data_IF_460705957994
#
_entry.id   IF_460705957994
#
_cell.length_a   1.000
_cell.length_b   1.000
_cell.length_c   1.000
_cell.angle_alpha   90.00
_cell.angle_beta   90.00
_cell.angle_gamma   90.00
#
_symmetry.space_group_name_H-M   'P 1'
#
loop_
_entity.id
_entity.type
_entity.pdbx_description
1 polymer ?
#
# COMPACT_ATOMS: atom_id res chain seq x y z
N UNK A 1 -16.29 -15.93 -5.40
CA UNK A 1 -17.31 -14.33 -5.62
C UNK A 1 -18.85 -14.88 -5.13
N UNK A 2 -19.20 -14.69 -3.71
CA UNK A 2 -20.71 -14.85 -3.31
C UNK A 2 -21.60 -13.24 -4.19
N UNK A 3 -22.58 -13.66 -4.72
CA UNK A 3 -23.47 -12.59 -5.50
C UNK A 3 -24.42 -12.42 -3.82
N UNK A 4 -24.78 -10.94 -4.14
CA UNK A 4 -25.22 -10.59 -3.07
C UNK A 4 -27.04 -11.60 -2.72
N UNK A 5 -26.42 -12.23 -1.31
CA UNK A 5 -27.48 -12.80 -0.66
C UNK A 5 -28.11 -12.42 0.75
N UNK A 6 -29.08 -11.42 0.39
CA UNK A 6 -29.75 -10.70 1.40
C UNK A 6 -28.72 -9.35 1.59
N UNK A 7 -28.28 -8.80 3.00
CA UNK A 7 -27.62 -7.83 3.03
C UNK A 7 -26.13 -7.38 2.77
N UNK A 8 -25.60 -9.16 2.43
CA UNK A 8 -24.36 -9.18 2.39
C UNK A 8 -23.52 -9.28 0.82
N UNK A 9 -22.34 -9.25 0.45
CA UNK A 9 -21.61 -8.87 -0.84
C UNK A 9 -20.42 -9.41 -0.24
N UNK A 10 -19.46 -10.30 -0.68
CA UNK A 10 -18.40 -10.97 -0.89
C UNK A 10 -17.73 -11.63 -1.36
N UNK A 11 -16.52 -10.56 -1.74
CA UNK A 11 -15.67 -11.79 -3.32
C UNK A 11 -14.09 -11.78 -2.44
N UNK A 12 -13.72 -13.07 -2.53
CA UNK A 12 -12.39 -13.45 -2.50
C UNK A 12 -11.19 -13.72 -3.58
N UNK A 13 -10.71 -13.57 -3.56
CA UNK A 13 -9.38 -13.40 -4.83
C UNK A 13 -7.81 -13.49 -4.25
N UNK A 14 -7.99 -14.87 -5.03
CA UNK A 14 -6.37 -15.47 -4.17
C UNK A 14 -5.22 -15.48 -5.82
N UNK A 15 -4.15 -14.40 -5.78
CA UNK A 15 -3.32 -14.88 -7.49
C UNK A 15 -2.06 -15.56 -6.95
N UNK A 16 -1.94 -16.42 -7.60
CA UNK A 16 -0.21 -16.99 -7.63
C UNK A 16 0.09 -16.49 -9.10
N UNK A 17 1.28 -16.08 -8.88
CA UNK A 17 2.11 -15.20 -9.91
C UNK A 17 3.42 -15.81 -10.18
N UNK A 18 4.27 -15.68 -10.91
CA UNK A 18 5.64 -16.10 -11.03
C UNK A 18 6.12 -14.95 -12.40
N UNK A 19 6.78 -14.15 -12.10
CA UNK A 19 6.87 -12.73 -12.97
C UNK A 19 8.32 -13.21 -13.12
N UNK A 20 9.03 -13.70 -14.32
CA UNK A 20 10.67 -13.87 -13.90
C UNK A 20 10.75 -13.43 -15.99
N UNK A 21 12.34 -13.00 -16.10
CA UNK A 21 12.40 -12.76 -17.63
C UNK A 21 14.10 -11.80 -17.40
N UNK A 22 14.51 -11.12 -18.34
CA UNK A 22 15.78 -10.62 -18.75
C UNK A 22 15.60 -9.13 -18.50
N UNK A 23 14.51 -8.34 -17.61
CA UNK A 23 14.53 -7.41 -17.76
C UNK A 23 13.26 -6.90 -17.24
N UNK A 24 12.98 -6.17 -16.21
CA UNK A 24 11.49 -5.82 -15.78
C UNK A 24 10.96 -4.83 -16.98
N UNK A 25 11.23 -4.03 -17.98
CA UNK A 25 10.88 -3.12 -17.99
C UNK A 25 11.20 -3.30 -19.09
N UNK A 26 10.98 -2.23 -21.46
CA UNK A 26 10.95 -2.42 -22.15
C UNK A 26 12.53 -2.14 -22.51
N UNK A 27 13.09 -0.88 -21.76
CA UNK A 27 14.19 -0.20 -21.94
C UNK A 27 15.40 -1.44 -20.89
N UNK A 28 15.25 -2.33 -20.26
CA UNK A 28 16.12 -2.13 -18.98
C UNK A 28 17.27 -3.34 -19.85
N UNK A 29 17.50 -3.73 -21.37
CA UNK A 29 18.65 -4.34 -21.88
C UNK A 29 19.12 -2.85 -22.78
N UNK A 30 18.54 -1.65 -22.77
CA UNK A 30 19.38 -0.33 -23.55
C UNK A 30 20.19 -0.32 -23.11
N UNK A 31 20.73 -0.41 -21.91
CA UNK A 31 22.02 0.32 -21.02
C UNK A 31 23.29 -0.83 -21.48
N UNK A 32 22.93 -2.40 -21.70
CA UNK A 32 23.48 -3.61 -22.05
C UNK A 32 24.25 -3.16 -23.32
N UNK A 33 22.91 -2.94 -24.36
CA UNK A 33 23.26 -2.47 -25.72
C UNK A 33 24.20 -1.53 -26.09
N UNK A 34 23.66 -0.16 -25.14
CA UNK A 34 24.67 1.02 -25.44
C UNK A 34 26.17 0.79 -24.98
N UNK A 35 25.91 0.05 -23.94
CA UNK A 35 27.69 -0.34 -23.26
C UNK A 35 28.49 -1.15 -24.42
N UNK A 36 27.97 -1.78 -25.72
CA UNK A 36 28.60 -2.97 -26.43
C UNK A 36 28.63 -4.46 -25.45
N UNK A 37 27.71 -3.93 -24.94
CA UNK A 37 27.68 -5.79 -23.70
C UNK A 37 27.07 -6.98 -24.38
N UNK A 38 27.37 -7.98 -24.34
CA UNK A 38 26.29 -8.97 -24.58
C UNK A 38 25.13 -9.28 -24.66
N UNK A 39 24.70 -10.03 -25.31
CA UNK A 39 22.85 -10.14 -24.39
C UNK A 39 23.17 -11.17 -23.27
N UNK A 40 23.37 -10.67 -22.15
CA UNK A 40 23.27 -12.03 -21.25
C UNK A 40 21.90 -12.03 -20.82
N UNK A 41 21.56 -13.28 -21.66
CA UNK A 41 20.00 -14.04 -21.12
C UNK A 41 20.04 -14.90 -19.66
N UNK A 42 20.55 -13.94 -18.58
CA UNK A 42 20.16 -14.46 -17.22
C UNK A 42 18.21 -13.86 -16.76
N UNK A 43 18.08 -14.84 -16.40
CA UNK A 43 16.30 -15.09 -16.20
C UNK A 43 16.55 -14.54 -14.63
N UNK A 44 16.19 -13.55 -14.64
CA UNK A 44 15.40 -13.16 -12.72
C UNK A 44 14.30 -12.69 -12.65
N UNK A 45 13.50 -12.74 -11.21
CA UNK A 45 12.83 -12.05 -11.28
C UNK A 45 12.30 -10.46 -11.55
N UNK A 46 11.35 -10.20 -12.06
CA UNK A 46 11.08 -9.04 -12.23
C UNK A 46 10.70 -7.79 -11.16
N UNK A 47 11.03 -6.60 -10.89
CA UNK A 47 10.67 -5.82 -9.90
C UNK A 47 9.52 -5.93 -9.61
N UNK A 48 7.90 -6.29 -10.15
CA UNK A 48 6.67 -6.33 -9.27
C UNK A 48 6.24 -7.77 -9.54
N UNK A 49 7.17 -8.38 -9.38
CA UNK A 49 7.01 -9.95 -9.49
C UNK A 49 6.06 -9.89 -7.53
N UNK A 50 5.07 -9.81 -7.49
CA UNK A 50 4.31 -10.27 -5.91
C UNK A 50 3.65 -11.43 -6.47
N UNK A 51 4.67 -12.64 -5.52
CA UNK A 51 4.16 -14.28 -5.48
C UNK A 51 2.75 -14.53 -5.23
N UNK A 52 2.18 -13.64 -4.11
CA UNK A 52 0.82 -14.07 -3.99
C UNK A 52 0.26 -13.21 -3.44
N UNK A 53 -0.78 -12.55 -3.96
CA UNK A 53 -1.92 -11.27 -3.79
C UNK A 53 -3.46 -12.12 -3.26
N UNK A 54 -4.06 -11.84 -1.89
CA UNK A 54 -5.03 -11.93 -1.73
C UNK A 54 -5.80 -10.52 -1.51
N UNK A 55 -7.00 -10.33 -1.94
CA UNK A 55 -7.97 -9.60 -1.98
C UNK A 55 -9.60 -9.85 -1.77
N UNK A 56 -9.71 -9.34 -0.77
CA UNK A 56 -10.83 -9.49 0.37
C UNK A 56 -11.64 -8.18 -0.18
N UNK A 57 -12.71 -8.60 0.04
CA UNK A 57 -13.60 -7.27 -0.02
C UNK A 57 -15.29 -7.26 0.61
N UNK A 58 -16.03 -7.11 1.71
CA UNK A 58 -17.14 -7.49 2.43
C UNK A 58 -17.69 -6.59 2.38
N UNK A 59 -18.75 -6.39 1.79
CA UNK A 59 -19.99 -5.36 1.69
C UNK A 59 -20.96 -5.84 2.90
N UNK A 60 -21.53 -4.96 3.41
CA UNK A 60 -23.18 -5.37 4.22
C UNK A 60 -23.74 -3.90 4.19
N UNK A 61 -25.14 -4.35 3.66
CA UNK A 61 -26.38 -3.06 3.45
C UNK A 61 -27.48 -3.38 3.45
N UNK A 62 -27.85 -1.94 4.33
CA UNK A 62 -29.39 -2.15 4.90
C UNK A 62 -30.30 -1.69 3.58
N UNK A 63 -31.21 -2.38 3.23
CA UNK A 63 -32.12 -1.84 1.83
C UNK A 63 -33.00 -0.69 2.35
N UNK A 64 -33.75 -0.26 1.90
CA UNK A 64 -35.05 0.91 1.79
C UNK A 64 -36.05 0.57 1.92
N UNK A 65 -37.26 1.08 2.76
CA UNK A 65 -38.70 0.80 2.66
C UNK A 65 -38.72 -0.88 2.91
N UNK A 66 -39.62 -1.77 1.90
CA UNK A 66 -39.64 -2.89 2.47
C UNK A 66 -38.60 -4.27 2.47
N UNK A 67 -37.54 -3.49 1.78
CA UNK A 67 -36.20 -4.22 1.69
C UNK A 67 -35.42 -4.33 3.13
N UNK A 68 -35.88 -3.14 3.60
CA UNK A 68 -34.89 -3.14 5.36
C UNK A 68 -35.58 -4.48 5.88
N UNK A 69 -34.79 -5.19 6.51
CA UNK A 69 -34.24 -6.31 7.24
C UNK A 69 -33.99 -5.76 8.80
N UNK A 70 -33.44 -4.83 9.14
CA UNK A 70 -32.65 -4.12 10.11
C UNK A 70 -33.15 -3.73 11.64
N UNK A 71 -33.19 -3.59 12.35
CA UNK A 71 -33.17 -3.65 13.64
C UNK A 71 -34.11 -2.40 13.79
N UNK A 72 -35.39 -1.85 14.48
CA UNK A 72 -36.13 -0.74 14.67
C UNK A 72 -36.64 -0.46 15.95
N UNK A 73 -35.96 1.06 16.12
CA UNK A 73 -37.14 1.28 17.36
C UNK A 73 -37.71 1.89 17.38
N UNK A 74 -38.91 1.83 17.42
CA UNK A 74 -40.35 2.11 17.68
C UNK A 74 -40.75 1.58 16.44
N UNK A 75 -40.90 2.85 15.72
CA UNK A 75 -41.30 2.48 14.21
C UNK A 75 -40.36 3.19 13.03
N UNK A 76 -39.29 3.74 13.78
CA UNK A 76 -37.99 4.20 12.97
C UNK A 76 -36.69 2.93 12.25
N UNK A 77 -36.56 3.47 11.45
CA UNK A 77 -35.76 2.17 10.48
C UNK A 77 -34.29 3.23 10.84
N UNK A 78 -33.70 2.86 12.02
CA UNK A 78 -32.03 2.82 11.72
C UNK A 78 -31.04 3.21 11.38
N UNK A 79 -31.17 1.62 10.78
CA UNK A 79 -29.97 1.77 9.60
C UNK A 79 -30.38 1.26 8.03
N UNK A 80 -31.30 1.98 7.89
CA UNK A 80 -32.23 2.06 6.73
C UNK A 80 -30.97 2.90 5.67
N UNK A 81 -30.80 2.19 4.48
CA UNK A 81 -29.39 2.87 3.47
C UNK A 81 -28.37 2.86 4.40
N UNK A 82 -27.74 2.13 5.52
CA UNK A 82 -26.55 2.12 5.71
C UNK A 82 -25.84 1.18 5.48
N UNK A 83 -24.26 1.63 5.22
CA UNK A 83 -23.35 0.57 4.53
C UNK A 83 -21.92 0.38 5.41
N UNK A 84 -21.52 -0.73 5.19
CA UNK A 84 -20.69 -0.91 5.93
C UNK A 84 -19.51 -1.71 4.92
N UNK A 85 -18.65 -1.76 4.05
CA UNK A 85 -17.61 -1.81 2.89
C UNK A 85 -16.28 -1.92 4.06
N UNK A 86 -15.83 -3.29 3.79
CA UNK A 86 -14.41 -3.31 4.59
C UNK A 86 -13.26 -4.27 2.84
N UNK A 87 -12.48 -3.55 2.80
CA UNK A 87 -11.44 -4.32 1.93
C UNK A 87 -10.22 -4.60 2.28
N UNK A 88 -9.77 -5.68 2.45
CA UNK A 88 -8.60 -6.33 2.96
C UNK A 88 -7.48 -6.75 1.55
N UNK A 89 -5.85 -6.51 2.00
CA UNK A 89 -5.52 -6.76 0.93
C UNK A 89 -4.20 -7.26 1.76
N UNK A 90 -3.49 -8.28 1.03
CA UNK A 90 -2.30 -9.24 1.99
C UNK A 90 -1.44 -9.36 0.65
N UNK A 91 -0.03 -9.17 0.18
CA UNK A 91 0.47 -9.98 -0.72
C UNK A 91 1.82 -9.81 0.06
N UNK A 92 2.63 -10.59 -0.80
CA UNK A 92 4.31 -11.19 -0.77
C UNK A 92 5.25 -9.86 -1.33
N UNK A 93 5.82 -9.67 -0.30
CA UNK A 93 7.06 -8.48 -0.26
C UNK A 93 7.45 -8.30 -2.19
N UNK A 94 7.81 -7.13 -2.94
CA UNK A 94 8.54 -7.65 -3.88
C UNK A 94 9.74 -7.23 -4.09
N UNK A 95 10.28 -8.23 -5.21
CA UNK A 95 11.72 -8.39 -5.30
C UNK A 95 12.63 -6.89 -5.52
N UNK A 96 14.04 -7.53 -4.47
CA UNK A 96 14.93 -6.35 -4.06
C UNK A 96 16.24 -6.89 -4.55
N UNK A 97 17.38 -6.49 -5.15
CA UNK A 97 18.63 -6.70 -5.48
C UNK A 97 19.56 -6.55 -3.94
N UNK A 98 19.64 -6.93 -3.12
CA UNK A 98 20.59 -7.08 -2.13
C UNK A 98 22.35 -6.92 -2.74
N UNK A 99 22.73 -5.94 -1.93
CA UNK A 99 24.24 -5.76 -2.24
C UNK A 99 24.90 -6.14 -1.06
N UNK A 100 26.23 -6.44 -1.80
CA UNK A 100 27.70 -6.99 -0.66
C UNK A 100 28.11 -6.17 0.19
N UNK A 101 28.01 -4.60 -0.03
CA UNK A 101 28.53 -3.90 1.02
C UNK A 101 28.02 -3.25 1.13
N UNK A 102 28.12 -2.56 2.43
CA UNK A 102 27.58 -1.24 2.76
C UNK A 102 28.15 -0.04 2.28
N UNK A 103 27.12 0.69 1.65
CA UNK A 103 27.43 1.85 0.92
C UNK A 103 26.79 3.13 2.01
N UNK A 104 27.46 4.41 1.33
CA UNK A 104 26.39 5.70 2.07
C UNK A 104 25.75 6.21 1.61
N UNK A 105 24.18 5.37 1.20
CA UNK A 105 23.34 5.43 0.46
C UNK A 105 22.32 6.90 0.87
N UNK A 106 22.29 6.99 2.30
CA UNK A 106 21.57 8.04 2.90
C UNK A 106 22.05 9.39 2.21
N UNK A 107 23.29 9.32 1.91
CA UNK A 107 23.71 10.60 0.30
C UNK A 107 23.79 10.44 -0.96
N UNK A 108 23.65 8.70 -1.38
CA UNK A 108 23.44 8.57 -2.77
C UNK A 108 23.98 7.65 -3.99
N UNK A 109 25.11 7.61 -2.71
CA UNK A 109 26.27 6.47 -2.80
C UNK A 109 25.52 4.89 -3.24
N UNK A 110 25.24 4.28 -4.69
CA UNK A 110 25.09 2.95 -4.82
C UNK A 110 25.63 2.20 -5.74
N UNK A 111 27.02 1.98 -5.17
CA UNK A 111 28.07 1.87 -6.49
C UNK A 111 28.78 0.28 -5.42
N UNK A 112 27.54 -0.34 -5.36
CA UNK A 112 27.96 -2.05 -4.84
C UNK A 112 27.42 -3.05 -5.43
N UNK A 113 28.13 -4.32 -5.22
CA UNK A 113 28.10 -5.16 -5.87
C UNK A 113 27.01 -6.03 -5.63
N UNK A 114 26.32 -6.89 -6.11
CA UNK A 114 24.93 -7.88 -6.30
C UNK A 114 25.39 -8.54 -5.44
N UNK A 115 24.44 -8.57 -4.23
CA UNK A 115 24.83 -9.92 -3.73
C UNK A 115 23.55 -11.09 -3.69
N UNK A 116 24.52 -11.98 -4.99
CA UNK A 116 23.30 -13.24 -5.28
C UNK A 116 22.96 -12.65 -6.50
N UNK A 117 21.34 -12.98 -6.78
CA UNK A 117 20.77 -12.83 -8.38
C UNK A 117 19.97 -11.44 -7.86
N UNK A 118 20.06 -10.86 -9.57
CA UNK A 118 19.32 -9.50 -9.29
C UNK A 118 17.78 -9.71 -8.85
N UNK A 119 17.22 -9.20 -7.85
CA UNK A 119 16.34 -9.16 -7.93
C UNK A 119 15.84 -10.26 -6.80
N UNK A 120 17.22 -10.87 -6.19
CA UNK A 120 16.87 -12.58 -5.26
C UNK A 120 16.60 -12.32 -4.30
N UNK A 121 16.38 -10.59 -3.71
CA UNK A 121 15.16 -10.81 -2.21
C UNK A 121 14.51 -10.19 -2.27
N UNK A 122 13.64 -10.49 -0.78
CA UNK A 122 12.17 -9.59 -1.12
C UNK A 122 11.65 -8.93 0.04
N UNK A 123 10.98 -8.12 -0.44
CA UNK A 123 10.30 -7.39 1.00
C UNK A 123 9.26 -7.95 2.24
N UNK A 124 9.40 -7.91 2.78
CA UNK A 124 8.37 -8.25 4.11
C UNK A 124 6.73 -8.56 3.08
N UNK A 125 6.06 -9.41 3.74
CA UNK A 125 4.60 -9.07 3.46
C UNK A 125 4.13 -8.08 3.72
N UNK A 126 2.90 -7.69 3.22
CA UNK A 126 2.02 -6.01 3.48
C UNK A 126 0.88 -6.29 3.39
N UNK A 127 0.15 -6.04 4.99
CA UNK A 127 -1.10 -6.05 5.12
C UNK A 127 -1.76 -4.66 5.37
N UNK A 128 -3.42 -4.60 4.71
CA UNK A 128 -3.68 -3.56 4.72
C UNK A 128 -5.24 -4.13 4.85
N UNK A 129 -6.04 -3.37 5.55
CA UNK A 129 -7.54 -3.46 6.01
C UNK A 129 -8.09 -1.88 6.15
N UNK A 130 -8.78 -1.64 4.90
CA UNK A 130 -9.68 -0.49 4.93
C UNK A 130 -10.98 -0.49 5.43
N UNK A 131 -11.73 0.36 6.02
CA UNK A 131 -13.20 -0.04 6.43
C UNK A 131 -13.80 1.63 6.16
N UNK A 132 -15.23 1.41 5.43
CA UNK A 132 -15.91 2.63 5.55
C UNK A 132 -17.66 1.86 5.51
N UNK A 133 -18.11 3.31 6.48
CA UNK A 133 -19.40 3.02 7.03
C UNK A 133 -19.64 4.18 6.04
N UNK A 134 -21.30 4.08 5.53
CA UNK A 134 -22.02 5.26 5.18
C UNK A 134 -23.53 5.18 5.63
N UNK A 135 -24.28 5.92 5.34
CA UNK A 135 -25.58 6.16 5.72
C UNK A 135 -25.87 7.60 4.76
N UNK A 136 -26.98 7.10 3.66
CA UNK A 136 -27.74 7.95 2.67
C UNK A 136 -29.06 8.14 3.11
N UNK A 137 -29.27 9.65 3.46
CA UNK A 137 -30.98 10.38 3.63
C UNK A 137 -31.19 10.08 2.72
N UNK A 138 -32.84 10.18 2.23
CA UNK A 138 -33.14 10.79 1.34
C UNK A 138 -34.23 11.88 1.62
N UNK A 139 -33.90 13.02 0.79
CA UNK A 139 -34.63 14.37 1.45
C UNK A 139 -35.66 14.78 0.00
N UNK A 140 -36.74 14.35 0.11
CA UNK A 140 -38.28 14.73 -0.83
C UNK A 140 -38.34 16.17 -0.66
N UNK A 141 -38.41 16.84 -1.65
CA UNK A 141 -38.40 18.03 -2.00
C UNK A 141 -39.51 18.83 -3.04
N UNK A 142 -40.18 19.71 -2.89
CA UNK A 142 -41.31 19.87 -3.89
C UNK A 142 -42.71 20.04 -3.54
N UNK A 143 -43.44 20.91 -3.98
CA UNK A 143 -44.47 22.00 -3.49
C UNK A 143 -46.10 20.63 -3.94
N UNK A 144 -46.14 20.05 -5.06
CA UNK A 144 -46.96 19.32 -5.65
C UNK A 144 -46.74 18.07 -5.55
N UNK A 145 -47.64 16.87 -5.27
CA UNK A 145 -47.24 15.29 -4.96
C UNK A 145 -46.87 14.95 -6.60
N UNK A 146 -47.03 15.41 -7.53
CA UNK A 146 -46.86 15.02 -9.29
C UNK A 146 -45.87 15.45 -9.39
N UNK A 147 -45.02 16.23 -8.90
CA UNK A 147 -43.49 17.11 -9.06
C UNK A 147 -42.49 16.61 -7.86
N UNK A 148 -42.73 15.63 -7.14
CA UNK A 148 -41.25 15.61 -5.57
C UNK A 148 -40.48 15.28 -6.67
N UNK A 149 -39.54 15.61 -5.96
CA UNK A 149 -37.98 15.25 -6.13
C UNK A 149 -37.07 15.00 -5.43
N UNK A 150 -36.21 13.87 -5.09
CA UNK A 150 -35.74 12.92 -4.03
C UNK A 150 -33.93 13.15 -4.28
N UNK A 151 -33.50 14.34 -3.39
CA UNK A 151 -32.35 14.56 -3.51
C UNK A 151 -31.47 13.35 -2.43
N UNK A 152 -30.36 12.98 -1.91
CA UNK A 152 -29.38 11.95 -1.63
C UNK A 152 -28.44 12.67 -0.95
N UNK A 153 -28.29 12.92 0.54
CA UNK A 153 -27.49 13.45 1.26
C UNK A 153 -27.14 11.95 1.69
N UNK A 154 -25.38 11.39 1.45
CA UNK A 154 -24.99 10.50 2.07
C UNK A 154 -23.53 10.69 2.94
N UNK A 155 -23.72 10.47 4.13
CA UNK A 155 -22.41 11.03 4.93
C UNK A 155 -21.62 9.62 5.24
N UNK A 156 -20.23 9.86 5.18
CA UNK A 156 -19.58 8.57 5.02
C UNK A 156 -18.67 8.92 5.95
N UNK A 157 -17.97 7.60 6.94
CA UNK A 157 -16.20 7.47 7.33
C UNK A 157 -15.60 6.22 7.07
N UNK A 158 -14.85 6.88 6.34
CA UNK A 158 -13.16 6.17 5.92
C UNK A 158 -12.34 6.00 6.52
N UNK A 159 -11.96 4.79 7.51
CA UNK A 159 -10.73 4.05 7.95
C UNK A 159 -9.95 4.00 6.58
N UNK A 160 -8.46 4.04 6.83
CA UNK A 160 -7.55 3.82 5.82
C UNK A 160 -6.52 2.92 6.17
N UNK A 161 -6.10 2.03 5.80
CA UNK A 161 -5.20 1.20 7.14
C UNK A 161 -5.46 0.90 8.63
N UNK A 162 -6.81 0.57 8.76
CA UNK A 162 -7.02 0.78 10.29
C UNK A 162 -6.57 -0.01 11.20
N UNK A 163 -5.52 -0.85 11.19
CA UNK A 163 -4.79 -1.45 11.76
C UNK A 163 -3.06 -0.44 12.16
N UNK A 164 -3.51 0.35 11.22
CA UNK A 164 -2.09 1.36 11.07
C UNK A 164 -0.58 0.62 11.22
N UNK A 165 -1.06 -0.61 10.02
CA UNK A 165 0.32 -0.98 9.78
C UNK A 165 1.99 -0.36 8.52
N UNK A 166 2.52 -0.70 9.44
CA UNK A 166 4.13 0.46 8.80
C UNK A 166 4.21 -0.86 7.53
N UNK A 167 3.80 -0.95 6.48
CA UNK A 167 4.16 -2.10 5.55
C UNK A 167 5.70 -1.17 4.85
N UNK A 168 6.65 -2.13 4.48
CA UNK A 168 7.83 -1.69 4.08
C UNK A 168 7.88 -1.57 3.02
N UNK A 169 7.82 -0.52 1.93
CA UNK A 169 7.72 -0.42 0.26
C UNK A 169 9.46 -0.47 -0.13
N UNK A 170 9.92 0.03 0.56
CA UNK A 170 11.75 0.27 -0.13
C UNK A 170 12.53 -0.06 1.35
N UNK A 171 14.02 -0.77 1.01
CA UNK A 171 14.66 -1.26 1.76
C UNK A 171 16.29 -0.60 1.37
N UNK A 172 16.77 -0.19 2.56
CA UNK A 172 18.61 0.11 1.86
C UNK A 172 19.42 -1.29 1.60
N UNK A 173 19.86 -1.84 0.58
CA UNK A 173 19.94 -2.79 0.22
C UNK A 173 20.91 -3.94 0.51
N UNK A 174 22.06 -3.05 1.61
CA UNK A 174 23.00 -3.90 2.15
C UNK A 174 22.45 -4.40 3.73
N UNK A 175 21.42 -4.16 4.35
CA UNK A 175 21.00 -4.29 5.44
C UNK A 175 19.03 -5.36 5.43
N UNK A 176 19.12 -4.39 4.55
CA UNK A 176 17.44 -5.25 4.21
C UNK A 176 16.50 -4.19 4.94
N UNK A 177 17.08 -3.51 5.96
CA UNK A 177 15.97 -2.37 6.69
C UNK A 177 15.68 -1.57 5.90
N UNK A 178 14.22 -0.65 6.02
CA UNK A 178 13.83 0.52 6.01
C UNK A 178 14.61 2.05 6.70
N UNK A 179 15.08 1.64 7.06
CA UNK A 179 15.26 3.07 8.16
C UNK A 179 16.61 2.73 8.72
N UNK A 180 17.52 1.76 8.42
CA UNK A 180 19.44 1.67 8.49
C UNK A 180 20.17 1.28 7.42
N UNK A 181 20.66 2.18 6.81
CA UNK A 181 21.99 1.42 5.33
C UNK A 181 23.19 0.57 6.16
N UNK A 182 23.23 0.65 7.24
CA UNK A 182 24.14 0.43 8.19
C UNK A 182 25.56 1.16 8.13
N UNK A 183 25.56 2.19 7.74
CA UNK A 183 26.76 2.84 7.32
C UNK A 183 27.53 3.52 8.48
N UNK A 184 26.51 4.14 9.28
CA UNK A 184 26.46 4.75 10.94
C UNK A 184 27.55 3.49 11.69
N UNK A 185 27.30 2.38 11.42
CA UNK A 185 27.69 0.99 12.42
C UNK A 185 28.85 0.19 11.88
N UNK A 186 29.00 0.33 10.60
CA UNK A 186 30.22 -0.31 9.89
C UNK A 186 30.88 0.07 10.38
N UNK A 187 32.08 -0.77 10.55
CA UNK A 187 34.17 -0.35 11.19
C UNK A 187 34.45 0.19 10.00
N UNK A 188 34.13 0.11 8.24
CA UNK A 188 34.83 0.97 7.12
C UNK A 188 34.36 2.44 6.95
N UNK A 189 33.64 2.45 7.17
CA UNK A 189 32.42 4.22 7.55
C UNK A 189 33.10 4.78 8.93
N UNK A 190 33.88 4.40 9.94
CA UNK A 190 34.30 5.32 11.22
C UNK A 190 35.10 6.19 10.68
N UNK A 191 36.56 6.08 9.99
CA UNK A 191 37.79 6.59 9.78
C UNK A 191 36.81 8.23 9.53
N UNK A 192 35.76 7.97 8.10
CA UNK A 192 35.11 8.77 7.02
C UNK A 192 34.25 10.32 8.18
N UNK A 193 33.86 9.00 9.08
CA UNK A 193 32.50 9.80 9.84
C UNK A 193 33.63 10.53 11.07
N UNK A 194 34.74 10.38 11.61
CA UNK A 194 35.48 10.97 12.36
C UNK A 194 36.03 12.21 11.96
N UNK A 195 36.25 12.22 10.76
CA UNK A 195 36.61 13.15 10.26
C UNK A 195 35.92 14.15 9.46
N UNK A 196 34.72 14.23 9.75
CA UNK A 196 33.63 15.27 9.70
C UNK A 196 34.19 16.45 10.38
N UNK A 197 33.58 17.41 10.06
CA UNK A 197 34.03 18.42 10.73
C UNK A 197 33.13 18.83 12.21
N UNK A 198 32.27 18.28 12.35
CA UNK A 198 31.29 17.55 13.40
C UNK A 198 30.96 16.22 13.43
N UNK A 199 31.33 15.18 14.12
CA UNK A 199 30.81 14.33 13.89
C UNK A 199 29.70 13.45 14.64
N UNK A 200 29.12 14.77 15.54
CA UNK A 200 27.84 14.10 16.07
C UNK A 200 26.83 14.69 15.16
N UNK A 201 27.06 16.31 14.51
CA UNK A 201 25.84 16.70 13.98
C UNK A 201 25.98 16.17 12.58
N UNK A 202 26.92 15.36 12.03
CA UNK A 202 27.29 14.67 10.45
C UNK A 202 26.29 13.20 11.62
N UNK A 203 26.43 12.23 12.42
CA UNK A 203 25.25 11.40 13.07
C UNK A 203 24.04 12.06 12.81
N UNK A 204 23.61 12.98 13.41
CA UNK A 204 22.38 13.19 13.83
C UNK A 204 21.26 13.56 12.19
N UNK A 205 22.24 14.33 11.20
CA UNK A 205 21.97 14.35 9.90
C UNK A 205 21.67 13.22 9.01
N UNK A 206 22.56 12.31 9.32
CA UNK A 206 22.76 11.07 8.54
C UNK A 206 20.95 10.48 8.73
N UNK A 207 21.18 10.46 9.94
CA UNK A 207 20.20 9.40 10.82
C UNK A 207 18.55 9.85 10.23
N UNK A 208 18.68 11.38 10.32
CA UNK A 208 17.54 12.36 9.50
C UNK A 208 17.58 11.68 8.31
N UNK A 209 18.20 11.84 7.27
CA UNK A 209 18.55 11.77 6.04
C UNK A 209 18.10 9.98 5.21
N UNK A 210 18.41 8.85 6.51
CA UNK A 210 18.22 7.56 6.30
C UNK A 210 16.60 7.10 6.36
N UNK A 211 16.05 7.71 7.65
CA UNK A 211 15.25 7.50 7.88
C UNK A 211 13.92 8.33 6.95
N UNK A 212 13.57 7.57 6.03
CA UNK A 212 12.82 8.26 4.78
C UNK A 212 11.83 7.46 4.59
N UNK A 213 10.47 8.36 4.81
CA UNK A 213 9.28 8.08 5.27
C UNK A 213 8.62 7.60 3.54
N UNK A 214 9.30 7.59 3.00
CA UNK A 214 9.02 7.21 1.53
C UNK A 214 9.25 5.02 1.64
N UNK A 215 9.86 5.00 2.32
CA UNK A 215 10.32 3.46 2.45
C UNK A 215 9.07 2.78 3.54
N UNK A 216 8.16 3.00 4.00
CA UNK A 216 7.10 2.98 4.39
C UNK A 216 5.78 3.23 4.27
N UNK A 217 5.19 2.58 4.29
CA UNK A 217 3.03 2.82 3.51
C UNK A 217 2.95 4.23 4.54
N UNK A 218 1.63 4.71 4.32
CA UNK A 218 1.13 5.95 4.57
C UNK A 218 0.26 5.36 5.79
N UNK A 219 0.37 5.90 7.12
CA UNK A 219 -0.52 6.01 8.34
C UNK A 219 -1.52 5.91 7.91
N UNK A 220 -2.54 5.38 9.39
CA UNK A 220 -4.07 5.19 9.22
C UNK A 220 -4.23 6.83 9.03
N UNK A 221 -5.36 6.64 8.21
CA UNK A 221 -5.96 7.93 7.85
C UNK A 221 -7.37 7.72 8.29
N UNK A 222 -8.09 8.84 8.73
CA UNK A 222 -9.57 8.29 8.95
C UNK A 222 -10.28 9.65 8.24
N UNK A 223 -10.96 9.96 7.00
CA UNK A 223 -12.00 10.82 6.47
C UNK A 223 -13.93 10.94 7.26
N UNK A 224 -14.17 12.19 7.35
CA UNK A 224 -15.33 12.34 7.31
C UNK A 224 -15.80 12.79 6.06
N UNK A 225 -16.75 12.42 5.16
CA UNK A 225 -17.08 13.03 4.16
C UNK A 225 -18.53 13.30 3.99
N UNK A 226 -18.99 14.23 3.11
CA UNK A 226 -20.15 14.61 3.01
C UNK A 226 -20.61 14.53 1.39
N UNK A 227 -21.40 13.98 0.93
CA UNK A 227 -21.69 14.08 -0.39
C UNK A 227 -23.32 14.05 -0.66
N UNK A 228 -23.25 15.38 -1.90
CA UNK A 228 -25.14 15.68 -2.13
C UNK A 228 -25.43 15.49 -3.24
N UNK A 229 -26.45 15.13 -3.80
CA UNK A 229 -26.60 14.24 -5.17
C UNK A 229 -28.22 14.82 -5.36
N UNK A 230 -28.62 15.64 -6.17
CA UNK A 230 -29.95 16.18 -6.81
C UNK A 230 -30.30 16.19 -8.03
#
# INVERSE_FOLDING_TARGET
DMRQTGNIRMTANYTLQFADGTGSDATSMSALVNAGLPNLRVIFPYSYDQRHAFNFTFDYRYGEGQDYNGPMIGKTRIFENTGLNMIANINSGSPYSSQTFITDEGIGNLNAGINGTLNGSRLPWQYRLDIQADKTINIEYGNNENKKKTAFLQVYVRATNLFNQFNVLNVYRATGNSDDDGYLAAAASQTSIQNQIDEQSFRDYYTMKIQNPFNISIPRTIRLGVKFDF
#
